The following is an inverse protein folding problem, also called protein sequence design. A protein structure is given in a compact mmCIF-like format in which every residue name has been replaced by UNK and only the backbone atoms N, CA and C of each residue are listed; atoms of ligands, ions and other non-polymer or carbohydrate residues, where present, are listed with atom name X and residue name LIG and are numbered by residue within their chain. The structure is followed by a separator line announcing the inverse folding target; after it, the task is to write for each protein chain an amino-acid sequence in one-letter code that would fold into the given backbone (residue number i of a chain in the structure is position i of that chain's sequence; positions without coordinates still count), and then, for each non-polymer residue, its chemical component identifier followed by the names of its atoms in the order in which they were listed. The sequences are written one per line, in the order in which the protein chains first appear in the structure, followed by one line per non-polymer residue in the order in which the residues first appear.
data_IF_495206999967
#
_entry.id   IF_495206999967
#
_cell.length_a   1.000
_cell.length_b   1.000
_cell.length_c   1.000
_cell.angle_alpha   90.00
_cell.angle_beta   90.00
_cell.angle_gamma   90.00
#
_symmetry.space_group_name_H-M   'P 1'
#
loop_
_entity.id
_entity.type
_entity.pdbx_description
1 polymer ?
#
# COMPACT_ATOMS: atom_id res chain seq x y z
N UNK A 1 14.67 -15.06 -4.42
CA UNK A 1 14.09 -14.02 -3.46
C UNK A 1 12.87 -13.83 -3.42
N UNK A 2 12.08 -13.06 -2.77
CA UNK A 2 10.51 -13.52 -2.49
C UNK A 2 10.14 -12.04 -3.36
N UNK A 3 9.02 -12.44 -3.33
CA UNK A 3 7.94 -10.92 -3.96
C UNK A 3 6.65 -10.12 -2.96
N UNK A 4 6.88 -9.33 -3.46
CA UNK A 4 5.50 -8.07 -2.88
C UNK A 4 5.35 -7.58 -4.32
N UNK A 5 3.84 -7.54 -3.94
CA UNK A 5 3.05 -6.68 -4.85
C UNK A 5 2.57 -5.46 -3.69
N UNK A 6 2.93 -4.46 -4.93
CA UNK A 6 2.41 -3.47 -3.98
C UNK A 6 1.30 -2.42 -4.60
N UNK A 7 -0.13 -2.97 -4.52
CA UNK A 7 -1.43 -2.55 -5.07
C UNK A 7 -2.00 -1.26 -4.91
N UNK A 8 -2.59 -0.97 -5.89
CA UNK A 8 -3.17 0.51 -6.21
C UNK A 8 -5.25 -0.03 -6.28
N UNK A 9 -5.71 1.41 -6.53
CA UNK A 9 -6.74 1.36 -6.93
C UNK A 9 -7.27 0.34 -7.76
N UNK A 10 -6.13 0.89 -8.99
CA UNK A 10 -6.67 0.52 -10.17
C UNK A 10 -7.30 -1.42 -9.93
N UNK A 11 -6.34 -1.91 -9.24
CA UNK A 11 -6.39 -3.39 -9.17
C UNK A 11 -8.03 -3.60 -8.57
N UNK A 12 -8.25 -2.95 -7.83
CA UNK A 12 -9.72 -3.41 -7.08
C UNK A 12 -10.91 -2.56 -8.34
N UNK A 13 -10.65 -1.54 -8.77
CA UNK A 13 -11.33 -1.09 -10.07
C UNK A 13 -11.37 -2.32 -11.14
N UNK A 14 -10.54 -3.06 -11.59
CA UNK A 14 -10.14 -4.03 -12.40
C UNK A 14 -10.73 -5.65 -12.58
N UNK A 15 -11.23 -5.55 -10.47
CA UNK A 15 -11.66 -6.87 -10.56
C UNK A 15 -12.94 -6.99 -9.86
N UNK A 16 -13.58 -5.77 -9.72
CA UNK A 16 -14.82 -5.86 -8.79
C UNK A 16 -15.41 -4.75 -9.69
N UNK A 17 -17.38 -4.92 -9.79
CA UNK A 17 -18.01 -3.87 -10.26
C UNK A 17 -18.28 -2.92 -9.60
N UNK A 18 -18.46 -1.70 -9.41
CA UNK A 18 -18.99 -0.77 -8.64
C UNK A 18 -17.96 -0.03 -7.69
N UNK A 19 -16.70 0.00 -7.95
CA UNK A 19 -16.16 0.71 -6.95
C UNK A 19 -15.12 2.10 -7.75
N UNK A 20 -15.74 2.74 -7.02
CA UNK A 20 -15.26 4.01 -7.80
C UNK A 20 -13.96 4.86 -7.54
N UNK A 21 -14.13 5.69 -9.41
CA UNK A 21 -12.94 6.27 -9.23
C UNK A 21 -12.73 7.69 -7.96
N UNK A 22 -11.31 8.02 -7.69
CA UNK A 22 -11.32 9.13 -6.42
C UNK A 22 -12.34 10.34 -6.93
N UNK A 23 -12.04 10.91 -8.29
CA UNK A 23 -13.12 11.89 -8.56
C UNK A 23 -14.61 11.87 -8.08
N UNK A 24 -15.43 10.34 -8.36
CA UNK A 24 -16.80 10.46 -8.03
C UNK A 24 -16.58 10.50 -6.04
N UNK A 25 -15.73 10.01 -5.39
CA UNK A 25 -15.88 9.43 -3.73
C UNK A 25 -16.22 11.34 -3.80
N UNK A 26 -15.71 12.37 -4.06
CA UNK A 26 -16.10 13.85 -3.56
C UNK A 26 -16.85 14.86 -4.19
N UNK A 27 -18.51 14.06 -4.15
CA UNK A 27 -19.54 14.86 -4.86
C UNK A 27 -19.68 16.65 -5.02
N UNK A 28 -19.37 16.68 -6.08
CA UNK A 28 -19.67 18.39 -6.03
C UNK A 28 -18.48 19.44 -6.24
N UNK A 29 -17.33 18.51 -6.08
CA UNK A 29 -16.22 18.78 -6.51
C UNK A 29 -16.03 19.20 -8.57
N UNK A 30 -15.64 20.51 -8.64
CA UNK A 30 -15.74 20.87 -9.96
C UNK A 30 -14.33 19.81 -10.88
N UNK A 31 -15.22 19.62 -12.35
CA UNK A 31 -14.21 18.66 -12.78
C UNK A 31 -13.26 19.14 -13.02
N UNK A 32 -12.86 20.53 -13.12
CA UNK A 32 -11.06 21.15 -13.40
C UNK A 32 -10.52 20.49 -12.56
N UNK A 33 -11.15 20.63 -11.20
CA UNK A 33 -10.17 19.74 -10.26
C UNK A 33 -10.03 18.04 -10.35
N UNK A 34 -10.61 17.58 -10.47
CA UNK A 34 -10.59 16.14 -10.74
C UNK A 34 -9.15 15.52 -11.13
N UNK A 35 -8.21 16.04 -11.90
CA UNK A 35 -7.13 15.63 -11.59
C UNK A 35 -6.11 15.94 -10.25
N UNK A 36 -6.70 16.87 -9.61
CA UNK A 36 -5.94 17.02 -8.40
C UNK A 36 -5.76 15.62 -7.80
N UNK A 37 -4.85 15.54 -6.68
CA UNK A 37 -4.29 14.24 -5.94
C UNK A 37 -5.33 14.47 -4.68
N UNK A 38 -5.59 13.31 -4.82
CA UNK A 38 -6.45 12.64 -3.50
C UNK A 38 -6.61 13.27 -2.15
N UNK A 39 -5.41 14.00 -1.73
CA UNK A 39 -5.37 14.56 -0.59
C UNK A 39 -6.22 16.01 -0.67
N UNK A 40 -5.49 16.65 -1.76
CA UNK A 40 -6.37 18.06 -2.24
C UNK A 40 -8.15 17.98 -2.50
N UNK A 41 -8.01 17.42 -3.29
CA UNK A 41 -9.55 16.67 -3.18
C UNK A 41 -10.48 16.38 -1.99
N UNK A 42 -9.72 15.93 -1.13
CA UNK A 42 -10.38 15.33 0.24
C UNK A 42 -10.64 17.08 1.07
N UNK A 43 -9.11 18.06 1.17
CA UNK A 43 -9.40 19.35 1.77
C UNK A 43 -10.36 20.11 0.89
N UNK A 44 -10.48 20.08 -0.15
CA UNK A 44 -11.47 20.96 -0.77
C UNK A 44 -13.01 20.58 -0.45
N UNK A 45 -12.99 19.00 -0.42
CA UNK A 45 -14.42 18.65 -0.20
C UNK A 45 -15.07 18.99 0.98
N UNK A 46 -13.46 18.67 2.51
CA UNK A 46 -13.88 19.16 3.22
C UNK A 46 -14.09 20.71 3.47
N UNK A 47 -13.59 21.42 2.98
CA UNK A 47 -14.10 23.10 3.27
C UNK A 47 -15.42 23.10 2.67
N UNK A 48 -15.87 22.49 1.32
CA UNK A 48 -17.05 22.84 0.39
C UNK A 48 -18.10 22.56 1.28
N UNK A 49 -18.04 21.41 2.75
CA UNK A 49 -19.27 20.66 2.79
C UNK A 49 -18.95 21.79 4.70
N UNK A 50 -18.29 22.72 4.86
CA UNK A 50 -18.40 23.56 6.09
C UNK A 50 -18.28 22.92 7.32
N UNK A 51 -17.18 21.93 7.52
CA UNK A 51 -17.12 21.14 8.24
C UNK A 51 -16.29 21.76 9.12
N UNK A 52 -16.73 21.78 10.72
CA UNK A 52 -16.04 22.68 11.93
C UNK A 52 -14.91 21.37 12.41
N UNK A 53 -13.80 22.10 12.64
CA UNK A 53 -12.48 21.30 13.46
C UNK A 53 -13.52 20.16 14.50
N UNK A 54 -13.10 19.04 14.35
CA UNK A 54 -13.94 18.31 15.47
C UNK A 54 -14.84 17.18 14.42
N UNK A 55 -15.43 17.32 13.22
CA UNK A 55 -16.41 16.81 12.23
C UNK A 55 -15.63 15.41 11.48
N UNK A 56 -13.85 15.55 11.51
CA UNK A 56 -13.18 15.37 10.50
C UNK A 56 -13.04 13.91 11.08
N UNK A 57 -13.28 12.90 11.94
CA UNK A 57 -13.72 11.95 11.90
C UNK A 57 -15.10 10.86 11.60
N UNK A 58 -16.10 11.94 11.89
CA UNK A 58 -17.03 11.70 11.42
C UNK A 58 -17.55 11.66 9.91
N UNK A 59 -16.42 12.77 8.87
CA UNK A 59 -16.06 12.36 7.52
C UNK A 59 -15.82 11.25 7.24
N UNK A 60 -14.50 10.99 7.92
CA UNK A 60 -13.47 10.03 7.29
C UNK A 60 -14.53 8.96 7.40
N UNK A 61 -15.19 8.58 8.40
CA UNK A 61 -15.93 7.75 8.64
C UNK A 61 -16.92 7.41 7.69
N UNK A 62 -17.63 8.19 7.51
CA UNK A 62 -18.82 8.18 6.40
C UNK A 62 -17.96 8.06 5.00
N UNK A 63 -16.64 8.39 5.00
CA UNK A 63 -16.35 8.00 3.77
C UNK A 63 -15.57 6.68 3.55
N UNK A 64 -15.11 6.02 4.56
CA UNK A 64 -14.39 4.88 4.81
C UNK A 64 -15.65 3.62 4.96
N UNK A 65 -16.95 4.21 5.32
CA UNK A 65 -18.10 3.54 4.76
C UNK A 65 -18.76 3.22 3.54
N UNK A 66 -18.68 4.16 2.89
CA UNK A 66 -19.03 4.10 1.54
C UNK A 66 -18.19 3.36 0.82
N UNK A 67 -16.97 3.30 0.83
CA UNK A 67 -16.15 2.42 -0.19
C UNK A 67 -15.65 1.26 0.42
N UNK A 68 -15.99 0.69 1.81
CA UNK A 68 -15.71 -0.53 1.87
C UNK A 68 -17.20 -1.15 2.15
N UNK A 69 -18.51 -0.25 1.98
CA UNK A 69 -20.05 -1.10 2.00
C UNK A 69 -19.89 -1.95 0.89
N UNK A 70 -19.37 -1.95 -0.18
CA UNK A 70 -19.51 -3.05 -1.36
C UNK A 70 -18.79 -4.77 -1.28
N UNK A 71 -18.15 -4.51 0.29
CA UNK A 71 -17.37 -5.33 0.55
C UNK A 71 -17.85 -6.13 1.92
N UNK A 72 -18.93 -5.40 2.37
CA UNK A 72 -19.45 -5.95 3.65
C UNK A 72 -20.71 -7.08 2.68
N UNK A 73 -20.40 -7.96 2.99
CA UNK A 73 -21.42 -8.99 2.54
C UNK A 73 -21.51 -9.71 1.69
N UNK A 74 -21.68 -10.49 0.91
CA UNK A 74 -21.82 -11.37 -0.49
C UNK A 74 -22.53 -10.55 -1.33
N UNK A 75 -22.33 -9.26 -1.38
CA UNK A 75 -23.09 -8.85 -2.54
C UNK A 75 -22.25 -8.23 -3.60
N UNK A 76 -21.23 -7.96 -3.37
CA UNK A 76 -19.66 -7.28 -4.46
C UNK A 76 -19.51 -8.74 -5.47
N UNK A 77 -19.76 -8.36 -6.94
CA UNK A 77 -19.54 -8.91 -7.96
C UNK A 77 -18.31 -8.87 -8.31
N UNK A 78 -17.60 -10.06 -8.34
CA UNK A 78 -16.21 -9.97 -9.23
C UNK A 78 -16.70 -10.06 -10.80
N UNK A 79 -15.47 -9.20 -11.31
CA UNK A 79 -15.63 -9.15 -12.72
C UNK A 79 -14.57 -10.64 -13.30
N UNK A 80 -14.14 -10.96 -12.59
CA UNK A 80 -12.95 -11.97 -12.98
C UNK A 80 -13.26 -13.83 -12.09
N UNK A 81 -13.11 -14.46 -12.89
CA UNK A 81 -13.16 -15.82 -12.21
C UNK A 81 -12.01 -15.83 -11.61
N UNK A 82 -10.62 -15.43 -11.63
CA UNK A 82 -9.36 -15.41 -11.80
C UNK A 82 -9.09 -15.09 -10.10
N UNK A 83 -9.85 -14.28 -9.85
CA UNK A 83 -9.95 -14.19 -8.07
C UNK A 83 -9.65 -15.08 -7.15
N UNK A 84 -10.64 -16.84 -7.27
CA UNK A 84 -10.53 -17.92 -6.74
C UNK A 84 -9.00 -18.35 -6.82
N UNK A 85 -8.21 -18.05 -7.58
CA UNK A 85 -7.27 -18.45 -7.59
C UNK A 85 -5.98 -17.71 -7.41
N UNK A 86 -6.21 -16.57 -7.07
CA UNK A 86 -5.42 -15.44 -6.60
C UNK A 86 -4.59 -16.22 -5.50
N UNK A 87 -4.89 -16.76 -4.50
CA UNK A 87 -3.95 -17.41 -3.61
C UNK A 87 -2.99 -18.06 -4.11
N UNK A 88 -3.79 -19.32 -4.82
CA UNK A 88 -2.76 -20.66 -5.37
C UNK A 88 -1.51 -19.33 -6.21
N UNK A 89 -1.67 -18.17 -6.56
CA UNK A 89 -0.29 -17.14 -7.59
C UNK A 89 0.21 -16.59 -6.81
N UNK A 90 -0.46 -16.50 -5.00
CA UNK A 90 0.99 -15.77 -4.27
C UNK A 90 1.34 -17.01 -4.16
N UNK A 91 1.21 -17.97 -3.67
CA UNK A 91 1.92 -19.18 -3.38
C UNK A 91 3.14 -19.57 -4.12
N UNK A 92 2.33 -19.50 -6.06
CA UNK A 92 3.36 -20.52 -6.54
C UNK A 92 4.64 -19.06 -7.41
N UNK A 93 4.34 -17.60 -6.71
CA UNK A 93 5.32 -16.90 -7.35
C UNK A 93 5.66 -15.91 -5.73
N UNK A 94 5.99 -17.12 -4.48
CA UNK A 94 6.59 -16.32 -3.50
C UNK A 94 6.13 -15.03 -3.25
N UNK A 95 4.51 -14.98 -2.86
CA UNK A 95 4.30 -13.17 -2.70
C UNK A 95 3.93 -13.73 -1.09
N UNK A 96 4.85 -13.28 -0.39
CA UNK A 96 4.27 -12.78 1.22
C UNK A 96 3.89 -11.79 1.83
N UNK A 97 4.15 -10.76 0.68
CA UNK A 97 3.46 -9.58 1.28
C UNK A 97 2.82 -8.41 0.41
N UNK A 98 1.79 -7.64 0.24
CA UNK A 98 0.91 -7.29 0.04
C UNK A 98 1.29 -5.56 0.75
N UNK A 99 1.36 -5.06 -0.09
CA UNK A 99 1.37 -3.42 0.29
C UNK A 99 0.11 -2.85 -0.59
N UNK A 100 -0.62 -1.58 -0.11
CA UNK A 100 -1.58 -1.18 -0.84
C UNK A 100 -1.81 0.46 -0.16
N UNK A 101 -1.90 1.15 -0.60
CA UNK A 101 -2.64 2.49 -0.07
C UNK A 101 -3.96 2.71 -0.12
N UNK A 102 -5.08 1.14 -0.79
CA UNK A 102 -6.08 1.30 -0.69
C UNK A 102 -7.04 1.15 0.49
N UNK A 103 -8.05 2.06 0.50
CA UNK A 103 -9.09 2.12 1.99
C UNK A 103 -9.48 1.16 1.48
N UNK A 104 -10.28 0.08 0.76
CA UNK A 104 -11.27 -0.63 1.13
C UNK A 104 -10.27 -2.15 1.47
N UNK A 105 -11.69 -2.67 1.30
CA UNK A 105 -11.64 -4.09 1.71
C UNK A 105 -11.29 -5.27 0.95
N UNK A 106 -10.97 -5.05 -0.72
CA UNK A 106 -11.26 -5.61 -1.91
C UNK A 106 -9.98 -6.70 -1.74
N UNK A 107 -8.94 -6.88 -1.25
CA UNK A 107 -7.96 -7.51 -1.27
C UNK A 107 -8.28 -8.54 0.06
N UNK A 108 -8.81 -8.08 1.02
CA UNK A 108 -9.16 -9.02 2.54
C UNK A 108 -10.22 -9.83 2.04
N UNK A 109 -11.25 -9.44 1.35
CA UNK A 109 -12.19 -10.09 0.60
C UNK A 109 -11.93 -11.18 -0.21
N UNK A 110 -10.77 -10.85 -1.00
CA UNK A 110 -10.67 -12.06 -2.00
C UNK A 110 -9.35 -12.98 -1.27
N UNK A 111 -8.58 -12.91 0.28
CA UNK A 111 -7.95 -13.51 0.52
C UNK A 111 -8.60 -14.59 1.37
N UNK A 112 -9.80 -14.29 2.03
CA UNK A 112 -10.85 -14.78 2.96
C UNK A 112 -12.10 -15.10 2.40
N UNK A 113 -12.76 -14.72 1.23
CA UNK A 113 -13.50 -15.04 0.90
C UNK A 113 -13.79 -16.48 -0.30
N UNK A 114 -12.50 -15.97 -0.56
CA UNK A 114 -12.49 -16.72 -2.18
C UNK A 114 -11.00 -17.92 -1.80
N UNK A 115 -10.08 -17.52 -1.38
CA UNK A 115 -8.85 -18.26 -1.15
C UNK A 115 -8.54 -18.73 -0.35
N UNK A 116 -9.74 -19.02 0.49
CA UNK A 116 -9.53 -19.94 2.19
C UNK A 116 -8.53 -19.14 3.28
N UNK A 117 -8.22 -17.82 2.61
CA UNK A 117 -7.40 -17.40 4.03
C UNK A 117 -8.17 -16.69 5.11
N UNK A 118 -7.77 -17.05 6.54
CA UNK A 118 -8.12 -16.55 7.86
C UNK A 118 -7.28 -15.15 8.12
N UNK A 119 -7.53 -14.89 8.51
CA UNK A 119 -7.13 -12.99 9.52
C UNK A 119 -6.50 -13.63 10.85
N UNK A 120 -5.37 -13.84 11.22
CA UNK A 120 -5.10 -14.12 12.27
C UNK A 120 -4.15 -12.49 13.15
N UNK A 121 -4.72 -12.11 14.16
CA UNK A 121 -4.05 -10.90 14.65
C UNK A 121 -2.77 -11.96 15.81
N UNK A 122 -1.29 -11.51 15.33
CA UNK A 122 -0.61 -12.33 15.83
C UNK A 122 -0.29 -10.97 17.61
N UNK A 123 0.04 -11.91 18.48
CA UNK A 123 -0.10 -11.59 20.06
C UNK A 123 0.99 -10.16 20.03
N UNK A 124 2.19 -10.32 19.31
CA UNK A 124 3.20 -9.37 19.69
C UNK A 124 3.22 -7.70 17.85
N UNK A 125 1.65 -8.18 17.68
CA UNK A 125 1.68 -7.31 16.64
C UNK A 125 1.93 -5.99 16.78
N UNK A 126 2.58 -4.83 16.38
CA UNK A 126 3.43 -3.97 16.51
C UNK A 126 2.54 -2.58 16.27
N UNK A 127 2.01 -1.79 17.23
CA UNK A 127 1.07 -0.66 17.17
C UNK A 127 0.90 -0.20 15.81
N UNK A 128 -0.01 0.47 15.08
CA UNK A 128 0.01 1.32 13.88
C UNK A 128 0.61 2.31 13.72
N UNK A 129 0.91 3.52 14.54
CA UNK A 129 1.51 4.40 15.23
C UNK A 129 2.89 4.61 14.61
N UNK A 130 3.26 3.26 15.38
CA UNK A 130 5.10 2.97 14.83
C UNK A 130 5.43 3.05 13.99
N UNK A 131 6.86 4.68 13.77
CA UNK A 131 7.13 4.57 12.60
C UNK A 131 6.83 4.43 11.51
N UNK A 132 7.28 3.82 10.61
CA UNK A 132 6.63 3.54 9.14
C UNK A 132 5.70 2.61 9.13
N UNK A 133 5.43 1.50 10.51
CA UNK A 133 4.48 0.38 10.01
C UNK A 133 3.19 1.39 10.16
N UNK A 134 2.65 0.90 9.10
CA UNK A 134 1.29 1.46 8.96
C UNK A 134 0.47 0.16 9.46
N UNK A 135 -0.78 0.23 9.52
CA UNK A 135 -1.53 -1.26 9.54
C UNK A 135 -1.30 -1.81 8.59
N UNK A 136 -0.53 -2.95 9.17
CA UNK A 136 -0.30 -4.34 8.49
C UNK A 136 -1.84 -5.63 9.24
N UNK A 137 -2.01 -6.66 8.83
CA UNK A 137 -2.75 -7.48 8.98
C UNK A 137 -2.20 -9.02 8.15
N UNK A 138 -2.43 -10.15 9.25
CA UNK A 138 -1.73 -11.33 9.00
C UNK A 138 -3.08 -12.33 8.68
N UNK A 139 -2.42 -12.77 7.12
CA UNK A 139 -3.04 -13.65 6.72
C UNK A 139 -2.62 -15.48 6.32
N UNK A 140 -3.43 -16.62 6.93
CA UNK A 140 -2.88 -17.61 6.66
C UNK A 140 -3.73 -18.46 6.23
N UNK A 141 -3.67 -19.58 5.62
CA UNK A 141 -4.16 -20.32 4.84
C UNK A 141 -3.77 -22.47 5.33
N UNK A 142 -2.87 -22.32 6.45
CA UNK A 142 -2.03 -22.98 6.96
C UNK A 142 -1.14 -23.84 6.34
N UNK A 143 -0.92 -23.27 4.47
CA UNK A 143 0.49 -23.42 3.74
C UNK A 143 1.19 -22.15 3.70
N UNK A 144 0.46 -20.96 3.89
CA UNK A 144 0.96 -19.88 3.52
C UNK A 144 0.48 -18.22 4.10
N UNK A 145 1.74 -17.72 4.09
CA UNK A 145 0.94 -16.58 5.34
C UNK A 145 1.46 -15.74 4.68
N UNK A 146 0.37 -14.53 4.32
CA UNK A 146 0.61 -13.16 3.76
C UNK A 146 0.49 -12.25 4.76
N UNK A 147 1.66 -11.51 4.83
CA UNK A 147 1.17 -9.95 4.99
C UNK A 147 0.28 -8.72 4.25
N UNK A 148 -0.41 -8.38 5.16
CA UNK A 148 -1.23 -6.84 4.10
C UNK A 148 -0.87 -5.63 4.70
N UNK A 149 -0.04 -4.49 3.78
CA UNK A 149 0.63 -3.45 4.67
C UNK A 149 -0.23 -2.48 3.72
N UNK A 150 -1.55 -2.04 4.74
CA UNK A 150 -2.59 -1.12 4.30
C UNK A 150 -1.49 0.42 4.93
N UNK A 151 -0.86 0.52 3.79
CA UNK A 151 -0.09 2.32 4.68
C UNK A 151 -0.70 3.68 4.34
N UNK A 152 -1.71 3.69 3.94
CA UNK A 152 -2.75 4.85 4.51
C UNK A 152 -3.58 4.57 5.04
N UNK A 153 -3.48 3.22 6.14
CA UNK A 153 -4.64 3.14 7.10
C UNK A 153 -5.74 2.18 6.71
N UNK A 154 -5.98 1.94 7.56
CA UNK A 154 -6.85 0.77 7.27
C UNK A 154 -8.79 1.44 7.56
N UNK A 155 -9.68 1.40 6.60
CA UNK A 155 -10.84 1.95 6.57
C UNK A 155 -11.58 1.15 7.15
N UNK A 156 -11.40 -0.50 8.05
CA UNK A 156 -12.47 -1.13 8.59
C UNK A 156 -12.91 -0.46 9.75
N UNK A 157 -14.34 -0.11 9.52
CA UNK A 157 -14.83 0.65 11.18
C UNK A 157 -14.62 -0.55 12.41
N UNK A 158 -13.67 -0.22 13.59
CA UNK A 158 -13.13 -1.06 14.29
C UNK A 158 -13.89 0.01 15.80
N UNK A 159 -14.95 -0.65 16.96
CA UNK A 159 -15.43 0.00 18.15
C UNK A 159 -14.63 0.81 18.77
N UNK A 160 -13.41 1.24 18.34
CA UNK A 160 -12.54 1.67 19.70
C UNK A 160 -11.98 3.10 18.75
N UNK A 161 -12.46 3.41 17.46
CA UNK A 161 -12.02 5.00 16.93
C UNK A 161 -10.71 5.22 16.55
N UNK A 162 -9.72 4.55 17.52
CA UNK A 162 -8.42 4.54 16.77
C UNK A 162 -7.92 4.26 15.47
N UNK A 163 -9.02 3.81 15.01
CA UNK A 163 -8.24 3.25 13.54
C UNK A 163 -8.80 4.51 12.56
N UNK A 164 -9.63 5.34 12.85
CA UNK A 164 -9.77 6.33 11.80
C UNK A 164 -8.91 6.99 11.79
N UNK A 165 -8.34 7.63 13.06
CA UNK A 165 -7.07 8.56 12.99
C UNK A 165 -5.86 8.54 12.31
N UNK A 166 -5.74 6.94 12.25
CA UNK A 166 -4.31 6.42 10.99
C UNK A 166 -5.05 6.77 9.48
N UNK A 167 -6.21 6.85 9.37
CA UNK A 167 -6.14 7.28 7.79
C UNK A 167 -5.88 8.23 6.93
N UNK A 168 -4.31 7.93 6.55
CA UNK A 168 -4.07 9.15 5.73
C UNK A 168 -4.84 9.92 4.83
N UNK A 169 -5.62 10.56 4.76
CA UNK A 169 -6.48 11.49 3.64
C UNK A 169 -6.25 12.78 3.86
N UNK A 170 -5.88 13.47 4.65
CA UNK A 170 -5.56 15.23 4.50
C UNK A 170 -4.25 15.55 4.43
N UNK A 171 -3.60 16.50 4.38
CA UNK A 171 -2.48 17.20 4.57
C UNK A 171 -2.00 16.85 5.68
N UNK A 172 -2.41 16.76 7.10
CA UNK A 172 -1.68 16.66 8.47
C UNK A 172 -1.11 15.22 8.67
N UNK A 173 -1.95 14.35 8.24
CA UNK A 173 -1.72 12.59 7.96
C UNK A 173 -0.62 12.29 7.21
N UNK A 174 -0.86 12.84 5.83
CA UNK A 174 -0.04 12.66 4.74
C UNK A 174 1.36 13.33 5.18
N UNK A 175 1.59 14.51 5.84
CA UNK A 175 2.90 14.75 6.52
C UNK A 175 3.46 14.20 7.63
N UNK A 176 2.55 14.11 8.76
CA UNK A 176 2.72 12.62 9.47
C UNK A 176 3.62 11.53 9.13
N UNK A 177 2.83 10.75 8.29
CA UNK A 177 3.56 9.62 7.80
C UNK A 177 4.63 9.64 6.95
N UNK A 178 4.56 10.60 6.39
CA UNK A 178 6.21 10.97 5.40
C UNK A 178 7.08 11.28 7.24
N UNK A 179 6.74 11.88 7.90
CA UNK A 179 8.02 11.94 9.21
C UNK A 179 8.27 10.72 9.87
N UNK A 180 7.58 9.86 10.01
CA UNK A 180 7.64 8.52 10.64
C UNK A 180 8.11 7.64 9.21
N UNK A 181 7.93 7.67 7.75
CA UNK A 181 9.31 6.92 7.23
C UNK A 181 10.48 7.50 6.92
N UNK A 182 10.77 8.85 7.23
CA UNK A 182 12.06 9.76 7.44
C UNK A 182 13.07 9.06 9.03
N UNK A 183 12.04 9.10 9.89
CA UNK A 183 12.66 8.24 11.38
C UNK A 183 13.17 7.09 10.98
N UNK A 184 12.27 6.19 10.64
CA UNK A 184 12.64 4.75 10.31
C UNK A 184 14.18 4.81 9.46
N UNK A 185 14.09 5.72 8.00
CA UNK A 185 15.31 5.65 7.47
C UNK A 185 16.51 6.11 8.21
N UNK A 186 16.47 6.98 9.03
CA UNK A 186 17.40 7.34 9.97
C UNK A 186 17.62 6.26 10.64
N UNK A 187 17.05 5.57 11.10
CA UNK A 187 17.16 4.26 12.45
C UNK A 187 16.58 5.17 13.94
N UNK A 188 15.55 6.27 13.80
CA UNK A 188 14.90 6.97 14.98
C UNK A 188 13.32 5.99 15.44
N UNK A 189 13.78 4.97 15.52
CA UNK A 189 12.69 4.19 16.59
C UNK A 189 13.43 2.75 17.19
N UNK A 190 12.66 2.32 17.82
CA UNK A 190 12.72 1.30 19.12
C UNK A 190 12.50 0.27 18.44
N UNK A 191 13.24 -1.10 17.93
CA UNK A 191 12.42 -2.07 17.16
C UNK A 191 11.63 -3.30 18.90
N UNK A 192 12.14 -3.02 19.90
CA UNK A 192 11.71 -3.45 21.01
C UNK A 192 10.50 -2.83 21.45
N UNK A 193 10.01 -1.86 20.94
CA UNK A 193 8.92 -0.95 21.59
C UNK A 193 7.91 -1.87 21.35
N UNK A 194 6.95 -2.82 22.46
CA UNK A 194 5.57 -3.33 22.05
C UNK A 194 4.70 -2.83 22.10
N UNK A 195 3.58 -3.12 21.72
CA UNK A 195 1.80 -2.87 21.19
C UNK A 195 1.57 -2.13 22.55
N UNK A 196 0.89 -1.12 22.10
CA UNK A 196 0.60 -0.59 23.08
C UNK A 196 1.23 0.66 23.64
N UNK A 197 2.49 0.25 23.51
CA UNK A 197 3.73 1.18 24.60
C UNK A 197 3.84 2.41 23.60
N UNK A 198 3.85 4.00 24.56
CA UNK A 198 3.91 4.85 23.60
C UNK A 198 5.45 5.48 23.59
N UNK A 199 5.98 5.93 22.32
CA UNK A 199 7.55 6.46 22.49
C UNK A 199 7.47 8.14 23.25
N UNK A 200 8.27 8.14 24.36
CA UNK A 200 8.38 9.39 25.10
C UNK A 200 9.51 9.61 24.85
N UNK A 201 9.89 10.82 25.12
CA UNK A 201 11.27 11.89 25.02
C UNK A 201 12.17 10.79 26.05
N UNK A 202 11.85 10.43 27.19
CA UNK A 202 12.60 9.62 27.85
C UNK A 202 12.93 8.06 27.63
N UNK A 203 12.36 7.63 26.44
CA UNK A 203 12.19 6.07 26.31
C UNK A 203 13.21 6.86 24.52
N UNK A 204 13.31 7.86 23.87
CA UNK A 204 13.74 7.67 23.07
C UNK A 204 14.88 6.79 22.48
N UNK A 205 15.19 6.29 21.73
CA UNK A 205 16.38 5.47 21.49
C UNK A 205 17.44 6.13 20.70
N UNK A 206 18.74 5.79 21.91
CA UNK A 206 19.92 6.69 21.54
C UNK A 206 20.64 6.05 19.81
N UNK A 207 20.36 4.69 19.67
CA UNK A 207 21.34 4.03 18.78
C UNK A 207 20.36 3.69 17.45
N UNK A 208 20.87 4.05 16.65
CA UNK A 208 19.48 3.68 15.73
C UNK A 208 20.49 3.17 14.50
N UNK A 209 19.85 1.62 14.14
CA UNK A 209 20.67 1.14 13.05
C UNK A 209 19.18 1.81 11.82
N UNK A 210 20.67 2.50 11.29
CA UNK A 210 19.89 3.47 9.94
C UNK A 210 19.29 2.23 8.49
N UNK A 211 18.47 2.36 7.87
CA UNK A 211 18.38 1.76 6.74
C UNK A 211 19.75 1.91 6.03
N UNK A 212 20.28 2.47 5.70
CA UNK A 212 21.45 2.73 4.93
C UNK A 212 23.03 2.39 5.56
N UNK A 213 22.83 1.39 7.36
CA UNK A 213 23.45 0.51 7.79
C UNK A 213 23.08 -0.58 7.52
N UNK A 214 21.90 -0.99 7.26
CA UNK A 214 21.26 -2.54 6.80
C UNK A 214 21.55 -2.61 5.09
N UNK A 215 21.32 -1.69 4.27
CA UNK A 215 22.02 -1.78 2.90
C UNK A 215 23.10 -1.97 2.87
N UNK A 216 24.09 -1.44 3.76
CA UNK A 216 24.92 -1.75 3.34
C UNK A 216 25.52 -3.36 4.02
N UNK A 217 25.22 -3.78 4.56
CA UNK A 217 25.53 -5.14 5.47
C UNK A 217 25.62 -4.88 6.61
N UNK A 218 25.93 -4.02 7.36
CA UNK A 218 26.83 -3.77 8.66
C UNK A 218 25.55 -4.36 9.81
N UNK A 219 23.83 -3.77 9.43
CA UNK A 219 23.21 -4.94 10.08
C UNK A 219 22.25 -5.45 9.37
N UNK A 220 21.52 -6.58 10.06
CA UNK A 220 20.02 -7.41 9.23
C UNK A 220 19.46 -6.26 9.22
N UNK A 221 18.31 -6.78 8.09
CA UNK A 221 17.00 -6.13 8.21
C UNK A 221 16.16 -7.02 9.35
N UNK A 222 15.22 -6.30 10.12
CA UNK A 222 14.28 -6.95 10.63
C UNK A 222 12.76 -6.95 10.55
N UNK A 223 12.70 -6.57 9.68
CA UNK A 223 10.84 -7.39 8.77
C UNK A 223 9.83 -6.05 9.29
N UNK A 224 10.24 -5.10 10.33
CA UNK A 224 9.51 -4.66 11.20
C UNK A 224 8.66 -3.19 10.20
N UNK A 225 9.18 -3.03 9.21
CA UNK A 225 8.66 -2.14 8.32
C UNK A 225 8.66 -2.21 6.78
N UNK A 226 7.40 -1.60 6.14
CA UNK A 226 7.37 -2.13 4.95
C UNK A 226 8.20 -1.59 3.92
N UNK A 227 8.84 -0.65 4.45
CA UNK A 227 9.70 0.15 3.83
C UNK A 227 10.97 -0.69 3.42
N UNK A 228 11.30 -2.14 4.38
CA UNK A 228 12.45 -2.60 4.14
C UNK A 228 12.08 -3.47 3.01
N UNK A 229 10.94 -3.73 2.33
CA UNK A 229 10.63 -4.75 1.24
C UNK A 229 10.93 -4.17 -0.30
N UNK A 230 10.90 -2.78 -0.10
CA UNK A 230 12.03 -2.31 -1.24
C UNK A 230 13.12 -2.38 -1.36
N UNK A 231 13.79 -2.93 -0.31
CA UNK A 231 15.17 -3.51 -0.45
C UNK A 231 15.79 -5.09 0.14
N UNK A 232 14.89 -5.48 0.33
CA UNK A 232 14.54 -7.15 0.66
C UNK A 232 14.01 -8.20 -0.71
N UNK A 233 12.81 -7.91 -0.91
CA UNK A 233 12.40 -8.34 -2.05
C UNK A 233 12.30 -7.66 -3.44
N UNK A 234 11.49 -8.39 -4.43
CA UNK A 234 11.54 -7.94 -6.24
C UNK A 234 9.69 -7.05 -5.66
N UNK A 235 9.73 -5.75 -5.95
CA UNK A 235 8.07 -5.11 -5.62
C UNK A 235 7.85 -4.71 -7.26
N UNK A 236 6.24 -5.47 -7.47
CA UNK A 236 5.85 -5.40 -8.60
C UNK A 236 4.38 -4.09 -8.29
N UNK A 237 4.26 -2.63 -8.54
CA UNK A 237 3.26 -2.07 -8.55
C UNK A 237 2.28 -2.90 -9.72
N UNK A 238 1.47 -2.86 -9.27
CA UNK A 238 0.28 -3.41 -10.00
C UNK A 238 -1.45 -2.31 -9.86
N UNK A 239 -1.79 -2.20 -10.49
CA UNK A 239 -2.81 -0.73 -10.74
C UNK A 239 -2.61 0.00 -9.61
N UNK A 240 -1.65 0.72 -9.77
CA UNK A 240 -0.99 2.02 -9.14
C UNK A 240 -0.35 2.80 -9.90
N UNK A 241 -1.16 3.80 -10.29
CA UNK A 241 -1.08 4.90 -11.13
C UNK A 241 0.53 5.85 -11.16
N UNK A 242 0.96 5.69 -9.84
CA UNK A 242 2.51 6.24 -9.69
C UNK A 242 2.15 8.13 -10.00
N UNK A 243 1.17 8.93 -9.70
CA UNK A 243 0.97 9.83 -9.48
C UNK A 243 1.95 10.35 -8.64
N UNK A 244 2.43 11.84 -9.50
CA UNK A 244 3.44 12.77 -8.62
C UNK A 244 3.10 13.50 -7.27
N UNK A 245 1.83 13.18 -6.99
CA UNK A 245 1.80 13.07 -5.39
C UNK A 245 1.85 12.24 -4.59
N UNK A 246 2.12 11.34 -5.13
CA UNK A 246 2.64 10.04 -3.84
C UNK A 246 3.69 10.09 -3.36
N UNK A 247 4.57 11.17 -2.40
CA UNK A 247 5.64 11.82 -2.32
C UNK A 247 6.34 10.78 -1.65
N UNK A 248 6.01 9.94 -0.83
CA UNK A 248 6.28 8.96 -0.25
C UNK A 248 6.75 8.01 -0.84
N UNK A 249 6.13 7.13 -1.87
CA UNK A 249 6.48 6.32 -2.63
C UNK A 249 7.59 7.14 -3.92
N UNK A 250 7.78 8.24 -4.32
CA UNK A 250 8.52 9.19 -4.90
C UNK A 250 9.78 9.20 -4.16
N UNK A 251 9.78 9.18 -2.94
CA UNK A 251 10.74 9.55 -1.97
C UNK A 251 11.89 8.11 -2.01
N UNK A 252 10.42 7.24 -2.04
CA UNK A 252 11.80 5.86 -1.29
C UNK A 252 11.55 5.14 -2.54
N UNK A 253 11.46 5.35 -3.62
CA UNK A 253 12.19 5.05 -5.26
C UNK A 253 13.55 5.38 -4.99
N UNK A 254 13.83 7.25 -4.67
CA UNK A 254 14.99 7.67 -5.00
C UNK A 254 15.44 7.60 -4.03
N UNK A 255 15.21 6.69 -2.39
CA UNK A 255 15.94 5.99 -1.57
C UNK A 255 16.42 4.83 -2.25
N UNK A 256 15.74 4.31 -2.57
CA UNK A 256 16.27 2.51 -3.17
C UNK A 256 17.06 2.39 -4.33
N UNK A 257 16.99 4.03 -5.51
CA UNK A 257 18.48 3.43 -6.58
C UNK A 257 19.06 4.33 -6.17
N UNK A 258 19.54 4.75 -5.21
CA UNK A 258 20.41 5.43 -4.47
C UNK A 258 21.50 4.82 -3.74
N UNK A 259 20.74 4.12 -2.88
CA UNK A 259 21.64 2.83 -1.90
C UNK A 259 21.56 1.47 -2.71
N UNK A 260 20.90 1.49 -3.70
CA UNK A 260 21.39 0.21 -4.81
C UNK A 260 22.77 0.90 -5.37
N UNK A 261 22.86 1.97 -5.96
CA UNK A 261 23.96 2.21 -6.49
C UNK A 261 24.90 2.26 -5.89
N UNK A 262 25.13 2.35 -4.71
CA UNK A 262 25.90 2.79 -3.58
C UNK A 262 26.56 0.96 -2.94
N UNK A 263 25.52 0.49 -3.01
CA UNK A 263 25.97 -0.99 -2.27
C UNK A 263 25.31 -1.88 -2.99
N UNK A 264 25.41 -2.12 -4.47
CA UNK A 264 24.82 -3.10 -5.37
C UNK A 264 25.20 -4.49 -5.38
N UNK A 265 26.31 -4.95 -4.60
CA UNK A 265 26.04 -6.67 -3.92
C UNK A 265 25.19 -6.68 -2.71
N UNK A 266 24.42 -5.60 -1.99
CA UNK A 266 23.77 -6.24 -0.75
C UNK A 266 22.09 -5.99 -1.74
N UNK A 267 21.75 -4.85 -2.48
CA UNK A 267 20.59 -4.67 -3.19
C UNK A 267 20.88 -5.07 -4.67
N UNK A 268 20.00 -6.16 -4.61
CA UNK A 268 19.73 -6.97 -5.63
C UNK A 268 18.18 -7.19 -6.22
N UNK A 269 17.27 -6.95 -5.63
CA UNK A 269 16.44 -7.01 -6.02
C UNK A 269 15.22 -5.96 -6.90
N UNK A 270 14.39 -5.84 -7.73
CA UNK A 270 13.89 -5.15 -8.81
C UNK A 270 12.70 -4.64 -8.50
N UNK A 271 12.26 -3.21 -8.96
CA UNK A 271 11.20 -2.91 -9.03
C UNK A 271 10.55 -2.81 -10.50
N UNK A 272 9.47 -3.35 -10.42
CA UNK A 272 8.59 -3.47 -11.62
C UNK A 272 7.57 -2.38 -11.50
N UNK A 273 6.77 -1.63 -12.49
CA UNK A 273 5.19 -1.18 -12.92
C UNK A 273 4.69 -1.92 -13.85
N UNK A 274 4.09 -3.08 -13.25
CA UNK A 274 2.53 -3.30 -14.26
C UNK A 274 2.04 -2.40 -15.36
N UNK A 275 2.11 -2.00 -16.27
CA UNK A 275 1.46 -1.17 -16.69
C UNK A 275 0.06 -1.48 -17.49
N UNK A 276 -1.15 -0.96 -17.37
CA UNK A 276 -1.97 -1.86 -18.35
C UNK A 276 -2.04 -0.77 -19.26
N UNK A 277 -2.03 -1.59 -20.57
CA UNK A 277 -2.48 -1.28 -21.95
C UNK A 277 -3.86 -0.35 -22.18
N UNK A 278 -4.57 -1.29 -21.27
CA UNK A 278 -5.89 0.13 -21.39
C UNK A 278 -6.33 1.49 -20.78
N UNK A 279 -5.34 1.19 -19.67
CA UNK A 279 -5.02 2.50 -18.73
C UNK A 279 -3.60 2.24 -18.29
N UNK A 280 -2.86 3.17 -19.27
CA UNK A 280 -1.06 3.26 -19.26
C UNK A 280 -1.47 4.41 -17.78
N UNK A 281 -0.25 4.40 -17.47
CA UNK A 281 -0.03 5.56 -16.38
C UNK A 281 0.74 6.54 -17.81
N UNK A 282 0.97 7.98 -17.23
CA UNK A 282 0.88 8.93 -17.26
C UNK A 282 2.39 9.11 -17.78
N UNK A 283 2.18 9.76 -19.33
CA UNK A 283 3.72 9.61 -19.90
C UNK A 283 4.61 10.15 -19.55
N UNK A 284 4.39 11.49 -18.29
CA UNK A 284 5.57 11.66 -17.69
C UNK A 284 5.82 10.96 -16.95
N UNK A 285 4.98 10.13 -16.27
CA UNK A 285 5.50 8.98 -15.17
C UNK A 285 6.67 7.96 -15.51
N UNK A 286 5.95 7.34 -16.67
CA UNK A 286 6.80 6.59 -18.02
C UNK A 286 8.20 7.09 -17.89
N UNK A 287 8.74 8.11 -17.80
CA UNK A 287 9.58 9.23 -18.89
C UNK A 287 10.58 9.32 -17.42
N UNK A 288 10.02 9.55 -16.14
CA UNK A 288 10.49 9.59 -14.97
C UNK A 288 11.30 8.16 -14.13
N UNK A 289 9.97 7.23 -14.24
CA UNK A 289 10.39 6.12 -13.64
C UNK A 289 12.14 5.41 -13.52
N UNK A 290 12.48 5.21 -14.68
CA UNK A 290 13.81 4.99 -15.31
C UNK A 290 14.78 5.49 -14.27
N UNK A 291 14.56 6.73 -14.14
CA UNK A 291 15.41 7.43 -13.23
C UNK A 291 15.53 6.75 -11.56
N UNK A 292 14.84 6.12 -11.13
CA UNK A 292 14.84 5.68 -9.79
C UNK A 292 14.52 3.88 -10.44
N UNK A 293 15.18 3.72 -11.00
CA UNK A 293 15.43 2.20 -11.06
C UNK A 293 14.81 1.17 -11.16
N UNK A 294 13.29 1.75 -11.94
CA UNK A 294 11.71 1.34 -12.03
C UNK A 294 11.69 0.71 -13.18
N UNK A 295 11.44 -0.73 -13.81
CA UNK A 295 11.39 -1.08 -14.67
C UNK A 295 9.92 -1.00 -15.03
N UNK A 296 9.12 -0.60 -15.99
CA UNK A 296 7.97 -0.80 -16.66
C UNK A 296 8.12 -1.90 -17.88
N UNK A 297 6.76 -3.00 -17.39
CA UNK A 297 6.38 -4.12 -18.22
C UNK A 297 4.87 -3.51 -18.18
N UNK A 298 4.58 -3.65 -20.13
CA UNK A 298 2.68 -3.66 -20.40
C UNK A 298 2.36 -5.22 -20.28
N UNK A 299 1.13 -4.71 -19.48
CA UNK A 299 -0.06 -5.91 -19.80
C UNK A 299 -0.54 -5.66 -20.91
N UNK A 300 -1.13 -6.97 -22.23
CA UNK A 300 -2.20 -6.25 -22.66
C UNK A 300 -3.47 -5.87 -21.90
N UNK A 301 -3.97 -4.92 -22.83
CA UNK A 301 -5.74 -4.66 -22.14
C UNK A 301 -6.45 -5.18 -23.02
N UNK A 302 -7.13 -6.44 -21.76
CA UNK A 302 -7.90 -7.22 -22.07
C UNK A 302 -9.19 -6.77 -21.76
N UNK A 303 -10.50 -6.93 -22.84
CA UNK A 303 -11.67 -6.16 -22.52
C UNK A 303 -12.19 -7.04 -21.20
N UNK A 304 -12.77 -6.47 -20.38
CA UNK A 304 -13.17 -6.82 -18.72
C UNK A 304 -12.56 -7.84 -18.17
N UNK A 305 -11.00 -7.31 -18.55
CA UNK A 305 -10.48 -8.24 -17.20
C UNK A 305 -10.25 -9.80 -16.71
N UNK A 306 -10.83 -10.24 -17.73
CA UNK A 306 -10.80 -11.66 -18.05
C UNK A 306 -9.47 -12.74 -17.49
N UNK A 307 -8.27 -12.32 -18.06
CA UNK A 307 -6.89 -12.22 -18.03
C UNK A 307 -6.14 -11.59 -16.88
N UNK A 308 -6.73 -10.17 -16.25
CA UNK A 308 -5.84 -9.80 -15.95
C UNK A 308 -4.73 -10.19 -14.46
N UNK A 309 -5.08 -10.94 -13.57
CA UNK A 309 -4.25 -11.74 -12.68
C UNK A 309 -3.41 -12.60 -13.21
N UNK A 310 -3.90 -13.11 -14.54
CA UNK A 310 -2.84 -14.21 -14.92
C UNK A 310 -1.84 -13.57 -15.98
N UNK A 311 -1.75 -12.28 -16.42
CA UNK A 311 -1.10 -11.65 -16.93
C UNK A 311 0.06 -10.96 -16.25
N UNK A 312 -0.16 -10.69 -14.57
CA UNK A 312 0.27 -9.80 -13.40
C UNK A 312 1.40 -11.28 -13.81
N UNK A 313 0.95 -12.47 -13.07
CA UNK A 313 1.77 -13.43 -12.45
C UNK A 313 2.20 -14.09 -13.64
N UNK A 314 1.84 -14.32 -14.77
CA UNK A 314 3.10 -14.54 -15.55
C UNK A 314 4.14 -13.73 -16.32
N UNK A 315 4.16 -12.47 -15.78
CA UNK A 315 4.88 -11.67 -16.01
C UNK A 315 6.15 -11.64 -14.97
N UNK A 316 5.69 -12.16 -13.72
CA UNK A 316 6.96 -11.92 -12.54
C UNK A 316 7.56 -13.36 -12.45
N UNK A 317 7.00 -14.26 -13.69
CA UNK A 317 7.91 -15.75 -14.12
C UNK A 317 8.71 -15.29 -15.01
N UNK A 318 8.84 -14.08 -16.07
CA UNK A 318 9.94 -14.09 -16.63
C UNK A 318 11.21 -13.33 -16.06
N UNK A 319 11.29 -13.08 -14.66
CA UNK A 319 12.03 -12.36 -14.36
C UNK A 319 12.86 -13.17 -12.94
N UNK A 320 12.45 -14.54 -12.96
CA UNK A 320 12.99 -15.79 -12.28
C UNK A 320 13.62 -16.44 -13.51
#
# INVERSE_FOLDING_TARGET
MDNTLFIGNGFSMSLFEGIPEWEKLFPGIPQVLAKANATLLYEIYRKMQNSQIGEEDLFKRNFLEKINKPFEGDTIKSQSDEVESFGTMLIKHHVGNIITTNYDGGIEWILTKKCGYEQVTPADLVPEDIYSVRTYKLYRNGVHTVKLWKIHGDGEPNEKNRRIKSVTLGFDQYCGAIAKEYAYVKGEYDPNLKHGEIQTPANKPKCLISLRDKCSGKEDFDGISWIELFFTTNVYFVGFGMRLSEIDIWWLLNQHSRLKEKYPENIKNTITLVDNELHPVEQEVRELLPYFDVRIVSIPGIEKNKAYLSNIFRMMKADM
#
